data_IF_594831180214
#
_entry.id   IF_594831180214
#
_cell.length_a   1.000
_cell.length_b   1.000
_cell.length_c   1.000
_cell.angle_alpha   90.00
_cell.angle_beta   90.00
_cell.angle_gamma   90.00
#
_symmetry.space_group_name_H-M   'P 1'
#
loop_
_entity.id
_entity.type
_entity.pdbx_description
1 polymer ?
#
# COMPACT_ATOMS: atom_id res chain seq x y z
N UNK A 1 -0.98 4.11 4.11
CA UNK A 1 -0.47 3.50 3.43
C UNK A 1 -2.03 2.27 2.98
N UNK A 2 -2.22 1.54 4.11
CA UNK A 2 -3.58 1.15 5.02
C UNK A 2 -4.61 1.80 4.22
N UNK A 3 -5.03 2.74 4.67
CA UNK A 3 -6.40 3.29 3.55
C UNK A 3 -6.30 3.39 2.22
N UNK A 4 -5.35 3.51 1.58
CA UNK A 4 -5.23 3.55 0.23
C UNK A 4 -5.57 1.93 -0.58
N UNK A 5 -4.97 1.09 0.34
CA UNK A 5 -5.13 -0.63 0.54
C UNK A 5 -7.11 -0.76 0.81
N UNK A 6 -7.05 -0.31 1.68
CA UNK A 6 -8.78 -0.25 2.00
C UNK A 6 -9.66 -0.22 1.20
N UNK A 7 -8.93 1.30 0.94
CA UNK A 7 -10.15 1.79 -0.11
C UNK A 7 -10.20 0.96 -1.73
N UNK A 8 -9.31 0.52 -1.77
CA UNK A 8 -8.78 -0.37 -3.26
C UNK A 8 -9.69 -1.76 -2.73
N UNK A 9 -9.83 -2.16 -1.81
CA UNK A 9 -10.60 -3.60 -1.41
C UNK A 9 -12.03 -3.26 -1.67
N UNK A 10 -12.42 -2.07 -1.00
CA UNK A 10 -13.47 -1.66 -0.47
C UNK A 10 -14.65 -0.98 -2.19
N UNK A 11 -13.53 -0.90 -2.93
CA UNK A 11 -14.18 -0.22 -4.59
C UNK A 11 -14.10 -1.10 -5.55
N UNK A 12 -13.33 -2.16 -5.65
CA UNK A 12 -12.93 -2.92 -6.65
C UNK A 12 -13.57 -4.30 -6.09
N UNK A 13 -14.11 -4.87 -5.17
CA UNK A 13 -15.02 -5.67 -5.01
C UNK A 13 -16.14 -6.17 -4.45
N UNK A 14 -17.10 -4.69 -4.44
CA UNK A 14 -18.49 -4.41 -3.94
C UNK A 14 -19.56 -5.11 -4.90
N UNK A 15 -19.00 -5.38 -5.90
CA UNK A 15 -20.17 -6.51 -7.15
C UNK A 15 -19.92 -7.97 -6.38
N UNK A 16 -19.03 -8.32 -5.58
CA UNK A 16 -18.70 -9.36 -5.11
C UNK A 16 -19.28 -9.70 -4.10
N UNK A 17 -18.77 -8.46 -2.80
CA UNK A 17 -19.38 -8.73 -1.58
C UNK A 17 -19.97 -7.19 -0.61
N UNK A 18 -21.22 -6.77 -1.02
CA UNK A 18 -21.76 -5.84 -0.79
C UNK A 18 -21.55 -5.42 0.75
N UNK A 19 -21.12 -6.23 1.65
CA UNK A 19 -20.82 -5.55 3.27
C UNK A 19 -19.21 -4.96 3.31
N UNK A 20 -18.94 -5.51 2.31
CA UNK A 20 -17.21 -4.62 2.57
C UNK A 20 -16.95 -2.98 2.39
N UNK A 21 -18.11 -2.27 2.24
CA UNK A 21 -18.29 -0.92 2.40
C UNK A 21 -18.39 -0.71 4.21
N UNK A 22 -19.26 -1.24 4.30
CA UNK A 22 -19.38 -1.33 5.41
C UNK A 22 -18.23 -1.79 7.32
N UNK A 23 -17.49 -2.76 6.81
CA UNK A 23 -16.51 -3.12 7.92
C UNK A 23 -14.98 -2.30 6.87
N UNK A 24 -15.00 -1.41 5.91
CA UNK A 24 -14.05 -0.83 5.68
C UNK A 24 -14.42 0.32 6.58
N UNK A 25 -15.52 0.81 6.51
CA UNK A 25 -16.06 2.21 7.44
C UNK A 25 -15.63 1.99 8.80
N UNK A 26 -16.24 0.36 9.73
CA UNK A 26 -16.15 0.40 10.78
C UNK A 26 -14.48 0.39 10.77
N UNK A 27 -13.02 -0.40 10.15
CA UNK A 27 -11.76 0.02 10.26
C UNK A 27 -11.44 1.11 9.90
N UNK A 28 -11.84 2.15 9.44
CA UNK A 28 -11.30 3.43 9.41
C UNK A 28 -11.98 4.14 10.25
N UNK A 29 -12.93 4.31 10.37
CA UNK A 29 -13.42 4.52 12.60
C UNK A 29 -12.32 4.35 13.64
N UNK A 30 -12.25 3.09 13.45
CA UNK A 30 -11.21 2.62 14.33
C UNK A 30 -9.77 3.31 14.12
N UNK A 31 -9.19 2.98 13.12
CA UNK A 31 -7.55 3.65 12.38
C UNK A 31 -7.76 5.07 12.70
N UNK A 32 -8.72 5.89 12.84
CA UNK A 32 -8.46 7.32 12.82
C UNK A 32 -8.26 7.54 14.28
N UNK A 33 -8.76 7.05 15.46
CA UNK A 33 -8.53 6.60 16.66
C UNK A 33 -7.20 6.03 17.46
N UNK A 34 -6.82 5.35 16.48
CA UNK A 34 -5.68 4.73 17.06
C UNK A 34 -4.22 5.19 16.26
N UNK A 35 -4.39 5.96 15.37
CA UNK A 35 -3.62 6.65 14.27
C UNK A 35 -3.70 8.30 15.42
N UNK A 36 -4.82 8.74 15.91
CA UNK A 36 -4.50 10.15 16.68
C UNK A 36 -4.08 9.46 18.10
N UNK A 37 -3.94 8.70 18.52
CA UNK A 37 -3.68 8.00 19.91
C UNK A 37 -2.15 8.20 19.85
N UNK A 38 -1.76 7.73 18.35
CA UNK A 38 0.16 7.61 18.31
C UNK A 38 0.40 9.16 18.15
N UNK A 39 -0.41 9.53 17.42
CA UNK A 39 0.52 11.35 17.02
C UNK A 39 0.54 11.87 18.70
N UNK A 40 -0.19 11.21 19.38
CA UNK A 40 -0.38 12.22 21.14
C UNK A 40 0.86 11.46 21.66
N UNK A 41 0.76 10.18 21.81
CA UNK A 41 1.13 9.33 22.97
C UNK A 41 2.53 8.66 22.42
N UNK A 42 3.31 8.65 21.43
CA UNK A 42 4.18 7.59 20.70
C UNK A 42 5.15 8.72 19.35
N UNK A 43 4.84 9.74 19.15
CA UNK A 43 5.15 10.26 18.18
C UNK A 43 5.50 11.76 18.60
N UNK A 44 6.97 12.30 18.17
CA UNK A 44 7.32 13.56 18.50
C UNK A 44 6.58 14.56 18.02
N UNK A 45 6.56 15.95 18.22
CA UNK A 45 5.81 16.79 17.54
C UNK A 45 6.62 17.16 16.32
N UNK A 46 6.21 16.63 15.25
CA UNK A 46 5.97 17.05 13.92
C UNK A 46 5.94 18.92 13.82
N UNK A 47 6.81 19.54 13.07
CA UNK A 47 6.62 20.71 12.50
C UNK A 47 5.49 20.94 11.51
N UNK A 48 5.12 21.71 11.55
CA UNK A 48 3.86 22.09 10.18
C UNK A 48 4.60 22.52 8.83
N UNK A 49 3.87 21.63 8.39
CA UNK A 49 3.79 22.08 7.04
C UNK A 49 3.13 22.42 5.88
N UNK A 50 2.62 23.45 4.99
CA UNK A 50 1.53 23.52 4.51
C UNK A 50 1.93 22.61 2.78
N UNK A 51 0.67 21.64 3.31
CA UNK A 51 0.30 20.69 1.75
C UNK A 51 -0.73 21.30 1.19
N UNK A 52 -0.47 21.43 -0.10
CA UNK A 52 -1.44 22.16 -1.37
C UNK A 52 -2.48 21.23 -1.58
N UNK A 53 -2.21 19.96 -1.03
CA UNK A 53 -3.26 18.69 -0.80
C UNK A 53 -2.34 17.33 -0.38
N UNK A 54 -3.32 16.69 -1.28
CA UNK A 54 -2.84 14.78 -0.59
C UNK A 54 -1.54 14.39 -1.35
N UNK A 55 -0.73 15.50 -2.84
CA UNK A 55 0.14 14.82 -3.28
C UNK A 55 -0.19 14.01 -4.64
N UNK A 56 1.05 13.45 -5.09
CA UNK A 56 0.98 12.03 -6.13
C UNK A 56 0.02 11.42 -5.59
N UNK A 57 -0.44 10.98 -4.26
CA UNK A 57 -1.56 10.16 -3.75
C UNK A 57 -2.70 10.37 -4.64
N UNK A 58 -3.20 11.32 -4.62
CA UNK A 58 -4.77 11.96 -5.70
C UNK A 58 -4.30 11.07 -6.93
N UNK A 59 -3.01 11.47 -7.54
CA UNK A 59 -3.28 10.66 -8.72
C UNK A 59 -3.77 9.22 -8.93
N UNK A 60 -2.74 8.35 -7.57
CA UNK A 60 -2.96 7.17 -7.59
C UNK A 60 -4.54 6.71 -7.08
N UNK A 61 -5.15 7.38 -6.32
CA UNK A 61 -6.48 7.22 -5.90
C UNK A 61 -7.39 6.72 -7.08
N UNK A 62 -7.14 8.15 -8.00
CA UNK A 62 -7.95 8.42 -9.06
C UNK A 62 -7.97 7.56 -10.24
N UNK A 63 -6.72 6.47 -10.50
CA UNK A 63 -6.47 5.71 -11.92
C UNK A 63 -6.95 4.21 -10.64
N UNK A 64 -6.98 3.97 -9.53
CA UNK A 64 -7.93 2.84 -8.67
C UNK A 64 -9.33 3.10 -8.71
N UNK A 65 -9.86 4.60 -9.08
CA UNK A 65 -11.21 4.70 -8.76
C UNK A 65 -11.74 4.53 -10.52
N UNK A 66 -11.14 5.04 -11.17
CA UNK A 66 -11.28 4.97 -12.97
C UNK A 66 -11.39 2.94 -13.09
N UNK A 67 -10.29 2.04 -12.62
CA UNK A 67 -10.92 0.78 -12.61
C UNK A 67 -11.49 -0.01 -11.90
N UNK A 68 -12.24 0.69 -10.86
CA UNK A 68 -13.25 0.21 -10.49
C UNK A 68 -14.73 0.32 -11.23
N UNK A 69 -14.82 1.57 -11.60
CA UNK A 69 -16.35 1.74 -12.64
C UNK A 69 -15.65 0.77 -13.94
N UNK A 70 -14.73 0.71 -13.94
CA UNK A 70 -14.84 -0.50 -15.36
C UNK A 70 -14.99 -1.98 -14.97
N UNK A 71 -14.23 -2.12 -13.65
CA UNK A 71 -14.63 -3.69 -13.00
C UNK A 71 -15.86 -4.03 -12.62
N UNK A 72 -16.25 -3.74 -11.91
CA UNK A 72 -17.46 -3.51 -11.09
C UNK A 72 -18.94 -4.42 -12.35
N UNK A 73 -18.97 -3.58 -13.58
CA UNK A 73 -19.83 -3.99 -14.55
C UNK A 73 -19.78 -5.10 -14.55
N UNK A 74 -18.50 -5.57 -15.32
CA UNK A 74 -17.95 -6.88 -15.77
C UNK A 74 -17.83 -8.20 -14.88
N UNK A 75 -17.84 -7.92 -13.47
CA UNK A 75 -18.15 -8.91 -12.77
C UNK A 75 -19.74 -8.83 -12.49
N UNK A 76 -20.55 -8.36 -12.46
CA UNK A 76 -21.54 -8.61 -12.66
C UNK A 76 -21.99 -9.14 -13.78
N UNK A 77 -22.02 -9.13 -14.96
CA UNK A 77 -22.29 -9.70 -16.12
C UNK A 77 -21.91 -10.72 -16.18
N UNK A 78 -20.51 -11.27 -16.02
CA UNK A 78 -20.00 -12.48 -15.73
C UNK A 78 -20.84 -13.30 -15.12
N UNK A 79 -21.35 -12.61 -13.61
CA UNK A 79 -22.57 -13.45 -12.59
C UNK A 79 -23.74 -13.80 -13.51
N UNK A 80 -24.04 -12.53 -13.97
CA UNK A 80 -25.33 -13.17 -14.91
C UNK A 80 -24.96 -14.05 -16.36
N UNK A 81 -23.81 -14.06 -16.83
CA UNK A 81 -23.44 -15.24 -17.70
C UNK A 81 -23.25 -16.12 -18.03
N UNK A 82 -22.79 -16.60 -16.24
CA UNK A 82 -22.77 -17.95 -15.44
C UNK A 82 -23.83 -18.43 -15.47
N UNK A 83 -24.71 -17.94 -14.65
CA UNK A 83 -25.95 -18.10 -14.00
C UNK A 83 -26.92 -18.57 -15.06
N UNK A 84 -26.85 -17.56 -16.26
CA UNK A 84 -27.61 -17.70 -17.72
C UNK A 84 -27.31 -18.47 -18.48
N UNK A 85 -26.58 -19.43 -18.40
CA UNK A 85 -25.47 -20.27 -19.47
C UNK A 85 -25.24 -20.40 -20.79
N UNK A 86 -25.26 -18.61 -20.97
CA UNK A 86 -24.80 -17.98 -22.69
C UNK A 86 -23.57 -18.76 -22.48
N UNK A 87 -23.61 -19.59 -23.56
CA UNK A 87 -22.46 -20.25 -23.86
C UNK A 87 -21.17 -19.63 -25.01
N UNK A 88 -21.85 -18.16 -25.75
CA UNK A 88 -21.40 -17.84 -27.25
C UNK A 88 -20.80 -16.53 -27.04
N UNK A 89 -21.07 -16.00 -25.75
CA UNK A 89 -20.17 -14.75 -25.13
C UNK A 89 -19.13 -14.90 -24.23
N UNK A 90 -18.99 -16.46 -23.35
CA UNK A 90 -17.91 -16.55 -22.00
C UNK A 90 -16.54 -16.43 -22.47
N UNK A 91 -16.12 -16.79 -23.58
CA UNK A 91 -14.82 -16.73 -23.75
C UNK A 91 -14.18 -15.15 -23.95
N UNK A 92 -14.95 -14.48 -24.72
CA UNK A 92 -15.05 -13.25 -25.07
C UNK A 92 -14.94 -12.28 -23.51
N UNK A 93 -15.36 -12.74 -22.59
CA UNK A 93 -16.23 -11.81 -21.64
C UNK A 93 -14.68 -12.67 -20.69
N UNK A 94 -14.13 -13.80 -20.75
CA UNK A 94 -12.92 -14.14 -19.52
C UNK A 94 -11.93 -13.83 -20.48
N UNK A 95 -11.48 -13.36 -21.63
CA UNK A 95 -10.70 -12.94 -22.33
C UNK A 95 -10.23 -11.38 -21.68
N UNK A 96 -11.39 -10.62 -22.02
CA UNK A 96 -11.83 -9.07 -21.79
C UNK A 96 -11.36 -9.04 -19.50
N UNK A 97 -11.87 -9.98 -19.25
CA UNK A 97 -11.28 -9.52 -17.34
C UNK A 97 -10.15 -10.08 -17.60
N UNK A 98 -9.97 -11.09 -17.77
CA UNK A 98 -8.07 -11.05 -17.82
C UNK A 98 -7.14 -10.01 -18.57
N UNK A 99 -7.68 -9.50 -19.05
CA UNK A 99 -6.96 -8.05 -19.33
C UNK A 99 -6.90 -7.24 -18.62
N UNK A 100 -8.31 -6.71 -17.72
CA UNK A 100 -8.33 -5.92 -16.87
C UNK A 100 -7.79 -6.25 -15.54
N UNK A 101 -7.73 -7.89 -15.27
CA UNK A 101 -7.32 -8.14 -13.85
C UNK A 101 -5.73 -7.68 -13.60
N UNK A 102 -4.93 -7.76 -14.54
CA UNK A 102 -3.73 -7.57 -14.97
C UNK A 102 -3.09 -5.91 -14.17
N UNK A 103 -3.61 -5.01 -15.38
CA UNK A 103 -3.06 -3.45 -14.38
C UNK A 103 -3.57 -3.41 -13.12
N UNK A 104 -4.70 -4.73 -12.62
CA UNK A 104 -5.14 -3.96 -11.22
C UNK A 104 -4.28 -4.92 -10.38
N UNK A 105 -3.70 -5.91 -10.87
CA UNK A 105 -2.77 -6.86 -9.74
C UNK A 105 -1.65 -6.53 -10.01
N UNK A 106 -1.25 -5.26 -10.80
CA UNK A 106 -0.07 -4.88 -10.80
C UNK A 106 0.36 -3.71 -9.97
N UNK A 107 -1.13 -3.10 -9.95
CA UNK A 107 -1.07 -1.59 -9.13
C UNK A 107 -1.29 -2.21 -7.76
N UNK A 108 -2.09 -3.05 -7.26
CA UNK A 108 -2.05 -3.69 -6.06
C UNK A 108 -0.74 -4.30 -5.86
N UNK A 109 0.08 -5.09 -6.38
CA UNK A 109 1.76 -5.60 -6.13
C UNK A 109 2.46 -3.88 -6.21
N UNK A 110 2.35 -3.05 -6.92
CA UNK A 110 3.31 -1.74 -6.96
C UNK A 110 2.59 -0.95 -5.42
N UNK A 111 1.74 -1.28 -4.59
CA UNK A 111 1.64 -0.10 -3.60
C UNK A 111 1.24 -1.25 -2.65
N UNK A 112 1.31 -2.59 -2.59
CA UNK A 112 1.43 -3.01 -1.26
C UNK A 112 2.83 -3.36 -1.07
N UNK A 113 2.99 -3.53 0.35
CA UNK A 113 4.52 -3.82 1.15
C UNK A 113 4.19 -5.71 0.34
N UNK A 114 3.72 -6.15 -0.50
CA UNK A 114 3.32 -7.51 -0.36
C UNK A 114 4.86 -7.95 -1.40
N UNK A 115 4.99 -7.47 -2.08
CA UNK A 115 6.01 -8.08 -3.05
C UNK A 115 7.38 -8.18 -2.20
N UNK A 116 7.88 -6.90 -1.88
CA UNK A 116 9.17 -7.33 -1.11
C UNK A 116 9.01 -8.19 0.11
N UNK A 117 8.09 -8.17 0.75
CA UNK A 117 7.98 -9.24 2.10
C UNK A 117 8.02 -10.39 1.45
N UNK A 118 7.53 -10.63 0.47
CA UNK A 118 7.37 -12.10 -0.22
C UNK A 118 8.48 -12.39 -0.97
N UNK A 119 9.29 -11.64 -1.61
CA UNK A 119 10.85 -11.55 -2.10
C UNK A 119 11.99 -11.64 -0.72
N UNK A 120 11.74 -11.51 0.22
CA UNK A 120 12.03 -11.37 1.53
C UNK A 120 11.91 -13.20 2.08
N UNK A 121 10.89 -13.21 2.56
CA UNK A 121 10.50 -14.51 2.39
C UNK A 121 10.71 -15.77 1.80
N UNK A 122 10.98 -15.52 0.71
CA UNK A 122 11.23 -16.93 -0.39
C UNK A 122 12.63 -16.93 -0.49
N UNK A 123 13.64 -15.63 -1.07
CA UNK A 123 14.56 -15.24 -1.77
C UNK A 123 15.69 -14.94 -0.70
N UNK A 124 15.76 -13.92 0.40
CA UNK A 124 16.60 -13.96 1.71
C UNK A 124 16.88 -14.72 3.16
N UNK A 125 15.45 -14.69 3.21
CA UNK A 125 14.89 -15.41 4.89
C UNK A 125 15.35 -16.70 5.28
N UNK A 126 15.54 -17.47 4.06
CA UNK A 126 15.74 -19.01 4.01
C UNK A 126 17.39 -18.90 4.47
N UNK A 127 18.40 -17.82 3.82
CA UNK A 127 19.60 -17.90 4.08
C UNK A 127 20.22 -17.45 5.54
N UNK A 128 19.15 -17.27 6.34
CA UNK A 128 20.03 -16.33 7.47
C UNK A 128 19.86 -17.70 9.05
N UNK A 129 19.92 -18.77 8.61
CA UNK A 129 20.39 -19.70 9.24
C UNK A 129 19.68 -20.68 10.34
N UNK A 130 18.14 -20.88 10.26
CA UNK A 130 17.22 -22.11 10.97
C UNK A 130 16.88 -22.96 9.79
N UNK A 131 16.94 -22.70 8.44
CA UNK A 131 16.56 -23.35 7.47
C UNK A 131 14.93 -23.38 7.24
N UNK A 132 14.27 -22.56 7.63
CA UNK A 132 12.98 -22.25 8.26
C UNK A 132 12.67 -20.69 7.77
N UNK A 133 11.89 -20.35 6.90
CA UNK A 133 11.86 -19.18 6.30
C UNK A 133 10.45 -18.43 7.42
N UNK A 134 11.01 -17.09 7.86
CA UNK A 134 11.05 -16.22 9.03
C UNK A 134 11.02 -15.15 8.64
N UNK A 135 9.70 -14.23 9.00
CA UNK A 135 9.70 -12.55 8.41
C UNK A 135 10.64 -11.89 9.40
N UNK A 136 11.01 -12.66 10.26
CA UNK A 136 11.79 -12.20 11.29
C UNK A 136 13.11 -10.84 11.16
N UNK A 137 13.38 -9.70 11.23
CA UNK A 137 14.40 -8.99 10.61
C UNK A 137 14.01 -7.78 9.40
N UNK A 138 12.93 -8.77 8.52
CA UNK A 138 12.57 -7.51 7.89
C UNK A 138 12.61 -6.28 7.44
N UNK A 139 12.35 -5.93 8.87
CA UNK A 139 12.61 -3.99 9.03
C UNK A 139 13.88 -4.15 9.00
N UNK A 140 14.81 -4.11 9.61
CA UNK A 140 16.00 -4.07 9.64
C UNK A 140 16.95 -4.56 8.13
N UNK A 141 16.27 -5.26 7.64
CA UNK A 141 16.99 -5.71 6.46
C UNK A 141 16.77 -4.94 5.23
N UNK A 142 15.40 -4.15 5.35
CA UNK A 142 14.67 -3.41 4.30
C UNK A 142 14.76 -1.93 4.20
N UNK A 143 15.30 -1.59 5.53
CA UNK A 143 15.65 -0.22 5.77
C UNK A 143 17.17 0.07 5.28
N UNK A 144 16.99 1.39 4.48
CA UNK A 144 18.34 1.94 4.11
C UNK A 144 19.79 2.07 4.89
N UNK A 145 20.90 2.21 5.44
CA UNK A 145 21.56 2.92 6.20
C UNK A 145 21.87 3.80 5.96
N UNK A 146 21.91 5.39 5.30
CA UNK A 146 22.37 6.23 5.37
C UNK A 146 23.11 7.57 6.61
N UNK A 147 24.04 7.70 6.00
CA UNK A 147 25.47 8.52 7.03
C UNK A 147 25.16 9.88 6.59
N UNK A 148 24.46 10.35 8.14
CA UNK A 148 24.61 11.80 8.25
C UNK A 148 25.53 12.60 7.61
N UNK A 149 26.51 12.31 7.02
CA UNK A 149 27.80 12.91 6.66
C UNK A 149 27.80 13.08 5.28
N UNK A 150 26.84 12.32 4.73
CA UNK A 150 26.87 12.58 2.98
C UNK A 150 25.66 13.30 2.80
N UNK A 151 25.08 14.39 3.58
CA UNK A 151 24.39 14.96 3.12
C UNK A 151 24.97 16.54 2.59
N UNK A 152 24.31 16.40 1.18
CA UNK A 152 25.18 18.12 0.62
C UNK A 152 24.90 19.53 1.09
N UNK A 153 25.58 19.88 1.37
CA UNK A 153 25.89 21.31 2.39
C UNK A 153 24.50 22.32 1.95
N UNK A 154 23.65 22.01 1.04
CA UNK A 154 22.59 22.87 0.08
C UNK A 154 21.61 22.28 0.73
N UNK A 155 21.57 21.11 1.39
CA UNK A 155 20.58 20.62 2.00
C UNK A 155 20.45 20.62 3.33
N UNK A 156 21.51 21.01 4.49
CA UNK A 156 21.83 20.62 5.61
C UNK A 156 20.67 22.08 6.24
N UNK A 157 20.40 21.36 7.27
CA UNK A 157 18.99 22.31 8.19
C UNK A 157 19.59 23.78 8.07
N UNK A 158 19.21 24.70 7.99
CA UNK A 158 19.16 25.75 8.17
C UNK A 158 19.48 25.80 9.77
N UNK A 159 19.06 25.35 10.59
CA UNK A 159 19.15 25.07 12.41
C UNK A 159 19.36 23.62 12.29
N UNK A 160 20.63 23.46 13.13
CA UNK A 160 20.94 22.17 13.39
C UNK A 160 20.29 21.66 14.46
N UNK A 161 19.48 20.66 13.86
CA UNK A 161 18.52 19.98 15.16
C UNK A 161 19.48 18.65 15.75
N UNK A 162 19.40 18.47 17.63
CA UNK A 162 20.16 17.44 18.10
C UNK A 162 20.24 16.37 17.62
N UNK A 163 19.40 15.89 16.67
CA UNK A 163 19.91 14.32 15.81
C UNK A 163 20.32 14.69 14.81
N UNK A 164 21.33 16.08 14.02
CA UNK A 164 22.06 15.98 12.92
C UNK A 164 23.61 16.33 13.54
N UNK A 165 23.79 15.94 14.89
CA UNK A 165 24.97 16.38 15.53
C UNK A 165 25.90 15.14 15.25
N UNK A 166 26.82 15.11 14.08
CA UNK A 166 27.50 13.73 13.80
C UNK A 166 28.36 13.08 15.10
N UNK A 167 28.63 13.67 16.55
CA UNK A 167 28.97 13.37 17.60
C UNK A 167 28.24 12.46 18.36
N UNK A 168 26.95 12.61 18.22
CA UNK A 168 25.95 11.49 18.82
C UNK A 168 25.13 10.48 18.08
N UNK A 169 24.72 11.03 16.74
CA UNK A 169 24.28 9.82 15.49
C UNK A 169 25.22 10.32 14.57
N UNK A 170 25.63 9.31 13.66
CA UNK A 170 26.39 9.03 12.72
C UNK A 170 25.43 8.36 11.33
N UNK A 171 24.74 7.32 11.67
CA UNK A 171 23.54 6.79 11.09
C UNK A 171 21.95 6.98 11.10
N UNK A 172 21.22 7.30 9.90
CA UNK A 172 19.86 7.15 10.34
C UNK A 172 19.61 5.87 9.64
N UNK A 173 18.73 5.19 9.49
CA UNK A 173 17.72 4.28 8.46
C UNK A 173 16.34 5.01 8.48
#
# INVERSE_FOLDING_TARGET
YTPVIQFRFATLFVASFPLAPLLALLNNIIEVRVDAWKLVTKMRRPVVSQARGIGAWADILSIVATLSVITNPQIIFVKINVIAKVRCSEALVKSLHANMLIPQSCILAFTTDIIPRLVYYYGYSAEYGTGLPTMHGYTEDSLSIFKISDFKEQNHPNILPAWFDPAFHTTCR
#
